data_IF_553784068230
#
_entry.id   IF_553784068230
#
_cell.length_a   1.000
_cell.length_b   1.000
_cell.length_c   1.000
_cell.angle_alpha   90.00
_cell.angle_beta   90.00
_cell.angle_gamma   90.00
#
_symmetry.space_group_name_H-M   'P 1'
#
loop_
_entity.id
_entity.type
_entity.pdbx_description
1 polymer ?
#
# COMPACT_ATOMS: atom_id res chain seq x y z
N UNK A 1 -57.85 43.86 18.54
CA UNK A 1 -58.86 43.59 19.06
C UNK A 1 -58.37 42.66 19.98
N UNK A 2 -58.13 42.10 21.06
CA UNK A 2 -58.78 42.73 22.25
C UNK A 2 -59.34 41.43 23.01
N UNK A 3 -58.51 40.66 23.85
CA UNK A 3 -58.44 40.75 25.37
C UNK A 3 -59.48 39.84 25.82
N UNK A 4 -58.77 38.69 26.50
CA UNK A 4 -59.48 38.79 28.14
C UNK A 4 -58.47 37.29 28.06
N UNK A 5 -57.65 36.77 29.25
CA UNK A 5 -57.43 37.81 30.30
C UNK A 5 -58.24 37.14 31.60
N UNK A 6 -58.01 36.35 32.59
CA UNK A 6 -58.72 36.36 34.15
C UNK A 6 -58.07 35.39 34.96
N UNK A 7 -57.65 35.34 35.85
CA UNK A 7 -56.95 36.15 36.93
C UNK A 7 -56.54 35.31 38.16
N UNK A 8 -55.60 35.83 38.87
CA UNK A 8 -55.36 35.50 40.68
C UNK A 8 -54.76 34.55 40.83
N UNK A 9 -53.71 34.41 41.71
CA UNK A 9 -53.17 35.36 42.27
C UNK A 9 -52.53 34.94 44.36
N UNK A 10 -51.51 35.62 44.97
CA UNK A 10 -50.84 35.33 45.78
C UNK A 10 -50.48 34.72 46.99
N UNK A 11 -49.85 35.03 48.04
CA UNK A 11 -49.08 35.95 48.18
C UNK A 11 -47.65 35.34 48.85
N UNK A 12 -46.84 36.29 48.89
CA UNK A 12 -45.49 36.37 49.93
C UNK A 12 -44.88 35.13 50.69
N UNK A 13 -43.65 35.17 50.83
CA UNK A 13 -42.60 35.60 51.37
C UNK A 13 -41.24 35.76 51.52
N UNK A 14 -40.73 36.69 51.96
CA UNK A 14 -39.09 37.33 51.79
C UNK A 14 -38.49 35.93 52.94
N UNK A 15 -37.43 35.44 52.33
CA UNK A 15 -36.31 34.75 53.41
C UNK A 15 -35.20 34.65 52.55
N UNK A 16 -34.37 35.94 53.02
CA UNK A 16 -32.92 35.74 53.92
C UNK A 16 -32.50 34.28 53.64
N UNK A 17 -31.01 34.07 53.04
CA UNK A 17 -29.97 33.28 53.58
C UNK A 17 -28.74 33.45 52.17
N UNK A 18 -27.82 33.94 53.19
CA UNK A 18 -26.78 33.81 52.86
C UNK A 18 -26.06 32.99 51.49
N UNK A 19 -25.01 33.36 51.27
CA UNK A 19 -24.10 33.17 50.21
C UNK A 19 -23.04 31.91 50.76
N UNK A 20 -22.94 31.23 49.83
CA UNK A 20 -22.08 30.30 50.24
C UNK A 20 -20.79 30.51 48.76
N UNK A 21 -19.79 30.84 48.78
CA UNK A 21 -18.81 31.05 47.87
C UNK A 21 -18.08 29.83 47.64
N UNK A 22 -19.08 28.84 47.14
CA UNK A 22 -18.23 27.79 46.67
C UNK A 22 -17.37 27.74 45.38
N UNK A 23 -15.75 27.66 46.12
CA UNK A 23 -14.86 27.12 44.68
C UNK A 23 -15.45 26.33 44.40
N UNK A 24 -16.02 25.98 43.15
CA UNK A 24 -16.07 25.01 42.09
C UNK A 24 -14.82 24.93 41.40
N UNK A 25 -13.42 23.78 41.74
CA UNK A 25 -12.65 23.87 41.07
C UNK A 25 -13.30 23.24 39.78
N UNK A 26 -13.22 23.73 38.23
CA UNK A 26 -13.25 23.55 37.40
C UNK A 26 -12.10 22.18 37.28
N UNK A 27 -12.59 21.36 36.93
CA UNK A 27 -11.78 19.55 36.45
C UNK A 27 -11.65 20.05 35.11
N UNK A 28 -9.91 20.51 34.92
CA UNK A 28 -9.17 20.67 33.76
C UNK A 28 -9.30 19.16 33.04
N UNK A 29 -10.37 18.96 32.16
CA UNK A 29 -10.29 18.24 30.93
C UNK A 29 -8.82 18.11 30.19
N UNK A 30 -8.14 17.90 30.64
CA UNK A 30 -7.01 17.74 29.76
C UNK A 30 -7.13 16.35 28.77
N UNK A 31 -7.94 17.16 27.44
CA UNK A 31 -7.94 16.40 26.28
C UNK A 31 -6.78 15.76 25.99
N UNK A 32 -6.69 14.45 25.88
CA UNK A 32 -5.78 13.59 25.55
C UNK A 32 -5.14 13.60 23.88
N UNK A 33 -4.51 14.73 23.66
CA UNK A 33 -4.24 15.22 22.28
C UNK A 33 -3.16 14.34 21.60
N UNK A 34 -3.12 13.06 21.38
CA UNK A 34 -2.46 12.18 20.64
C UNK A 34 -1.97 10.96 20.67
N UNK A 35 -3.09 9.86 20.53
CA UNK A 35 -2.06 9.05 20.07
C UNK A 35 -0.74 9.04 19.27
N UNK A 36 -0.17 9.01 20.36
CA UNK A 36 1.61 8.80 19.77
C UNK A 36 1.63 7.66 19.23
N UNK A 37 1.43 7.09 18.16
CA UNK A 37 1.91 5.60 17.94
C UNK A 37 2.67 4.84 18.60
N UNK A 38 2.65 4.20 19.52
CA UNK A 38 3.10 3.91 20.57
C UNK A 38 4.61 3.07 19.70
N UNK A 39 5.73 3.23 20.00
CA UNK A 39 6.67 2.70 19.41
C UNK A 39 6.48 1.25 19.56
N UNK A 40 6.14 0.40 18.36
CA UNK A 40 5.11 -1.12 18.70
C UNK A 40 6.82 -1.57 19.45
N UNK A 41 6.41 -1.96 20.88
CA UNK A 41 7.45 -2.27 21.72
C UNK A 41 8.16 -3.37 20.47
N UNK A 42 9.55 -3.94 20.66
CA UNK A 42 10.24 -4.50 20.06
C UNK A 42 9.90 -5.73 20.47
N UNK A 43 9.46 -6.67 19.37
CA UNK A 43 8.95 -7.98 20.07
C UNK A 43 10.06 -9.35 20.01
N UNK A 44 9.90 -9.52 21.38
CA UNK A 44 10.90 -10.54 21.43
C UNK A 44 10.49 -12.11 20.68
N UNK A 45 9.66 -12.47 20.35
CA UNK A 45 9.28 -13.79 19.50
C UNK A 45 10.04 -13.63 18.49
N UNK A 46 10.97 -15.05 18.25
CA UNK A 46 11.15 -15.35 16.85
C UNK A 46 10.01 -15.97 16.39
N UNK A 47 10.43 -14.92 15.02
CA UNK A 47 9.80 -15.49 14.06
C UNK A 47 9.87 -17.06 12.83
N UNK A 48 9.28 -17.69 11.99
CA UNK A 48 9.68 -18.95 11.21
C UNK A 48 10.35 -18.57 10.38
N UNK A 49 10.68 -17.12 10.25
CA UNK A 49 11.36 -16.76 8.91
C UNK A 49 12.83 -16.42 9.79
N UNK A 50 13.18 -16.36 10.88
CA UNK A 50 14.16 -15.44 11.62
C UNK A 50 15.31 -15.74 10.70
N UNK A 51 16.31 -16.87 10.90
CA UNK A 51 17.26 -16.84 9.59
C UNK A 51 17.13 -16.14 8.41
N UNK A 52 16.56 -16.24 7.47
CA UNK A 52 16.02 -15.85 6.28
C UNK A 52 16.15 -14.16 6.42
N UNK A 53 15.04 -13.70 7.29
CA UNK A 53 15.31 -12.37 7.60
C UNK A 53 16.94 -11.74 7.94
N UNK A 54 17.58 -12.36 8.89
CA UNK A 54 18.93 -11.97 9.02
C UNK A 54 19.59 -12.31 8.25
N UNK A 55 19.60 -13.15 6.83
CA UNK A 55 20.35 -13.51 6.14
C UNK A 55 20.31 -12.26 4.88
N UNK A 56 19.21 -11.77 4.84
CA UNK A 56 18.54 -10.55 3.98
C UNK A 56 18.67 -9.27 4.66
N UNK A 57 18.92 -8.92 5.71
CA UNK A 57 19.26 -8.03 6.67
C UNK A 57 20.77 -7.59 6.86
N UNK A 58 21.65 -8.66 6.58
CA UNK A 58 22.88 -8.70 6.90
C UNK A 58 23.35 -8.94 8.51
N UNK A 59 22.13 -9.77 9.15
CA UNK A 59 22.82 -9.85 10.72
C UNK A 59 23.41 -10.89 10.86
N UNK A 60 23.73 -11.25 11.81
CA UNK A 60 24.17 -12.64 12.31
C UNK A 60 23.04 -13.26 12.57
N UNK A 61 23.07 -14.90 11.31
CA UNK A 61 22.01 -15.33 10.94
C UNK A 61 21.93 -16.85 12.18
N UNK A 62 21.56 -16.68 13.64
CA UNK A 62 21.71 -17.55 14.46
C UNK A 62 20.23 -18.28 14.70
N UNK A 63 19.24 -17.50 13.79
CA UNK A 63 17.60 -18.02 13.89
C UNK A 63 17.44 -17.44 15.39
N UNK A 64 18.08 -16.63 16.47
CA UNK A 64 17.24 -16.13 17.61
C UNK A 64 17.09 -14.59 17.03
N UNK A 65 15.89 -13.90 17.79
CA UNK A 65 15.44 -13.10 18.24
C UNK A 65 16.41 -12.08 18.91
N UNK A 66 17.34 -10.94 18.56
CA UNK A 66 17.47 -9.93 19.34
C UNK A 66 16.88 -8.69 19.17
N UNK A 67 17.24 -7.50 20.31
CA UNK A 67 16.95 -6.71 20.07
C UNK A 67 17.57 -5.95 18.69
N UNK A 68 18.67 -5.58 18.33
CA UNK A 68 19.04 -5.50 17.58
C UNK A 68 18.44 -5.88 16.04
N UNK A 69 18.50 -7.31 15.82
CA UNK A 69 17.41 -7.73 14.69
C UNK A 69 15.55 -7.10 14.58
N UNK A 70 15.58 -7.45 15.91
CA UNK A 70 13.92 -6.73 16.05
C UNK A 70 14.24 -4.61 15.67
N UNK A 71 15.25 -4.15 15.83
CA UNK A 71 15.31 -2.67 15.57
C UNK A 71 15.31 -3.16 14.11
N UNK A 72 16.16 -3.83 13.49
CA UNK A 72 16.77 -3.69 12.12
C UNK A 72 15.27 -4.15 11.13
N UNK A 73 14.38 -5.48 11.64
CA UNK A 73 13.03 -5.62 10.95
C UNK A 73 12.29 -4.62 11.18
N UNK A 74 12.07 -3.99 12.08
CA UNK A 74 11.17 -3.25 12.57
C UNK A 74 11.84 -1.48 11.42
N UNK A 75 12.49 -1.23 11.16
CA UNK A 75 13.50 -0.34 9.94
C UNK A 75 12.64 -0.56 8.32
N UNK A 76 12.64 -2.13 8.12
CA UNK A 76 12.11 -2.75 7.46
C UNK A 76 10.86 -2.27 7.14
N UNK A 77 10.30 -3.15 8.32
CA UNK A 77 8.17 -3.01 8.02
C UNK A 77 8.28 -1.47 7.82
N UNK A 78 8.74 -0.64 8.75
CA UNK A 78 7.81 0.74 8.45
C UNK A 78 8.56 1.51 7.09
N UNK A 79 9.53 0.93 6.53
CA UNK A 79 10.44 1.49 5.33
C UNK A 79 8.75 1.06 4.70
N UNK A 80 8.74 -0.07 4.05
CA UNK A 80 7.69 -0.83 3.59
C UNK A 80 6.28 -0.70 3.99
N UNK A 81 5.76 0.01 5.11
CA UNK A 81 4.26 -0.01 5.45
C UNK A 81 4.22 -1.67 5.37
N UNK A 82 4.77 -2.57 6.38
CA UNK A 82 4.26 -3.54 6.72
C UNK A 82 4.15 -3.46 8.58
N UNK A 83 2.63 -4.09 8.26
CA UNK A 83 1.94 -3.91 9.66
C UNK A 83 1.69 -4.98 10.38
N UNK A 84 1.79 -5.42 11.61
CA UNK A 84 2.08 -4.28 12.87
C UNK A 84 3.94 -4.57 12.16
N UNK A 85 4.58 -3.33 12.74
CA UNK A 85 5.39 -2.56 12.90
C UNK A 85 6.59 -3.29 14.33
N UNK A 86 6.45 -4.25 14.30
CA UNK A 86 7.32 -5.00 15.81
C UNK A 86 8.27 -5.79 15.55
N UNK A 87 9.20 -5.70 14.59
CA UNK A 87 10.45 -6.70 14.58
C UNK A 87 10.14 -7.90 14.45
N UNK A 88 8.73 -8.20 14.06
CA UNK A 88 8.52 -9.85 14.01
C UNK A 88 8.95 -10.32 12.74
N UNK A 89 9.84 -12.01 12.47
CA UNK A 89 10.39 -12.30 11.51
C UNK A 89 9.30 -13.22 10.55
N UNK A 90 8.17 -12.72 10.71
CA UNK A 90 6.84 -12.78 10.09
C UNK A 90 6.59 -13.37 8.35
N UNK A 91 5.41 -14.21 8.17
CA UNK A 91 5.78 -14.75 6.66
C UNK A 91 4.67 -13.45 5.79
N UNK A 92 4.40 -12.08 6.42
CA UNK A 92 4.63 -11.04 5.07
C UNK A 92 6.10 -10.00 5.73
N UNK A 93 6.59 -10.58 6.27
CA UNK A 93 8.08 -9.45 6.81
C UNK A 93 8.87 -10.61 5.28
N UNK A 94 8.77 -11.58 5.64
CA UNK A 94 9.85 -12.64 4.59
C UNK A 94 9.49 -12.40 3.10
N UNK A 95 7.76 -12.78 2.94
CA UNK A 95 7.33 -12.68 1.68
C UNK A 95 7.63 -11.40 0.94
N UNK A 96 7.94 -10.36 1.58
CA UNK A 96 8.72 -9.20 1.01
C UNK A 96 9.96 -8.76 0.79
N UNK A 97 10.40 -9.74 1.45
CA UNK A 97 11.82 -9.25 1.11
C UNK A 97 12.64 -10.74 0.12
N UNK A 98 11.34 -12.14 -0.01
CA UNK A 98 12.41 -12.68 -0.92
C UNK A 98 11.56 -12.36 -2.25
N UNK A 99 10.53 -11.73 -2.16
CA UNK A 99 10.30 -10.51 -3.63
C UNK A 99 11.31 -9.70 -4.03
N UNK A 100 12.15 -9.06 -2.95
CA UNK A 100 13.47 -8.41 -3.56
C UNK A 100 13.89 -9.05 -3.70
N UNK A 101 14.32 -10.05 -3.63
CA UNK A 101 15.37 -10.75 -4.36
C UNK A 101 14.62 -12.06 -5.30
N UNK A 102 14.11 -11.96 -5.79
CA UNK A 102 13.62 -12.36 -7.04
C UNK A 102 13.67 -11.81 -7.61
N UNK A 103 13.40 -10.52 -7.81
CA UNK A 103 13.53 -9.29 -8.36
C UNK A 103 15.06 -8.91 -8.74
N UNK A 104 15.80 -8.63 -8.18
CA UNK A 104 17.37 -8.51 -7.73
C UNK A 104 17.84 -9.73 -8.64
N UNK A 105 17.44 -11.34 -9.09
CA UNK A 105 17.82 -12.54 -9.61
C UNK A 105 17.15 -11.94 -10.91
N UNK A 106 16.34 -11.08 -11.21
CA UNK A 106 16.03 -11.21 -12.79
C UNK A 106 16.90 -10.23 -13.68
N UNK A 107 17.58 -9.61 -12.81
CA UNK A 107 19.03 -8.67 -13.45
C UNK A 107 18.32 -8.34 -14.99
N UNK A 108 19.24 -8.05 -15.26
CA UNK A 108 19.00 -7.43 -17.17
C UNK A 108 18.01 -8.17 -17.83
N UNK A 109 18.03 -9.36 -17.52
CA UNK A 109 16.95 -10.14 -18.73
C UNK A 109 15.86 -10.72 -18.17
N UNK A 110 14.67 -9.95 -18.12
CA UNK A 110 13.44 -10.51 -17.56
C UNK A 110 12.83 -11.74 -17.65
N UNK A 111 13.20 -11.81 -19.26
CA UNK A 111 12.15 -13.03 -20.17
C UNK A 111 13.69 -13.95 -20.13
N UNK A 112 13.80 -14.60 -19.39
CA UNK A 112 15.60 -15.48 -19.59
C UNK A 112 14.36 -16.54 -19.49
N UNK A 113 13.22 -16.86 -18.90
CA UNK A 113 12.57 -17.79 -18.49
C UNK A 113 11.02 -18.17 -20.25
N UNK A 114 11.95 -16.96 -21.19
CA UNK A 114 10.20 -16.80 -22.31
C UNK A 114 9.15 -17.15 -22.34
N UNK A 115 8.41 -16.49 -20.67
CA UNK A 115 7.35 -16.80 -20.83
C UNK A 115 6.84 -15.44 -21.16
N UNK A 116 7.05 -14.62 -21.43
CA UNK A 116 6.75 -13.40 -22.08
C UNK A 116 6.74 -13.45 -23.72
N UNK A 117 5.47 -13.05 -24.46
CA UNK A 117 5.91 -13.28 -26.08
C UNK A 117 6.83 -12.66 -26.35
N UNK A 118 7.64 -13.35 -27.78
CA UNK A 118 8.87 -12.28 -28.22
C UNK A 118 8.62 -12.23 -29.62
N UNK A 119 7.20 -12.52 -30.20
CA UNK A 119 7.06 -12.52 -31.59
C UNK A 119 5.58 -11.70 -31.66
N UNK A 120 5.89 -10.68 -30.97
CA UNK A 120 4.91 -8.96 -31.10
C UNK A 120 6.05 -8.50 -31.18
N UNK A 121 5.45 -7.02 -31.30
CA UNK A 121 5.95 -5.72 -31.51
C UNK A 121 6.23 -5.16 -30.08
N UNK A 122 5.88 -3.81 -29.96
CA UNK A 122 6.06 -3.63 -28.52
C UNK A 122 5.09 -4.23 -28.04
N UNK A 123 5.62 -5.04 -26.45
CA UNK A 123 4.80 -5.54 -25.46
C UNK A 123 5.01 -5.19 -24.02
N UNK A 124 4.15 -4.87 -23.10
CA UNK A 124 4.30 -4.67 -21.30
C UNK A 124 4.03 -6.07 -21.23
N UNK A 125 4.60 -6.34 -20.53
CA UNK A 125 4.96 -7.69 -19.84
C UNK A 125 5.10 -7.64 -18.32
N UNK A 126 3.96 -8.33 -17.91
CA UNK A 126 3.74 -8.29 -15.80
C UNK A 126 4.11 -10.03 -15.74
N UNK A 127 4.85 -10.03 -14.36
CA UNK A 127 5.33 -11.09 -14.04
C UNK A 127 4.79 -10.86 -12.49
N UNK A 128 3.28 -11.67 -12.68
CA UNK A 128 2.96 -11.91 -10.70
C UNK A 128 3.88 -12.20 -9.73
N UNK A 129 4.34 -13.21 -9.93
CA UNK A 129 5.47 -13.81 -9.09
C UNK A 129 6.64 -13.42 -8.57
N UNK A 130 6.79 -12.36 -9.74
CA UNK A 130 7.98 -11.67 -9.28
C UNK A 130 7.94 -9.91 -9.11
N UNK A 131 6.46 -10.04 -8.79
CA UNK A 131 6.23 -8.82 -9.09
C UNK A 131 6.75 -7.60 -9.93
N UNK A 132 6.81 -7.92 -11.13
CA UNK A 132 7.84 -7.51 -12.03
C UNK A 132 6.82 -6.55 -13.37
N UNK A 133 7.31 -5.80 -14.40
CA UNK A 133 6.82 -5.34 -15.37
C UNK A 133 8.57 -4.72 -16.05
N UNK A 134 8.21 -4.85 -17.15
CA UNK A 134 9.49 -4.09 -18.20
C UNK A 134 8.44 -4.30 -19.44
N UNK A 135 9.21 -3.32 -20.47
CA UNK A 135 8.50 -3.34 -21.88
C UNK A 135 9.51 -3.73 -22.87
N UNK A 136 9.32 -4.12 -24.03
CA UNK A 136 10.30 -5.25 -25.01
C UNK A 136 9.76 -5.16 -25.94
N UNK A 137 10.93 -4.76 -27.65
CA UNK A 137 10.43 -5.13 -28.90
C UNK A 137 10.67 -6.22 -28.72
N UNK A 138 9.95 -7.31 -29.46
CA UNK A 138 10.37 -8.93 -29.82
C UNK A 138 11.19 -9.00 -28.64
N UNK A 139 13.04 -9.63 -28.73
CA UNK A 139 13.53 -10.45 -27.83
C UNK A 139 14.55 -8.99 -26.79
N UNK A 140 14.38 -7.39 -27.55
CA UNK A 140 14.69 -6.41 -26.99
C UNK A 140 13.69 -5.50 -25.75
N UNK A 141 14.76 -5.94 -25.04
CA UNK A 141 14.33 -5.32 -23.46
C UNK A 141 14.20 -3.60 -23.78
N UNK A 142 13.55 -3.11 -23.75
CA UNK A 142 13.29 -1.38 -23.86
C UNK A 142 12.97 -0.21 -22.78
N UNK A 143 12.76 -1.27 -21.58
CA UNK A 143 12.50 -0.33 -20.51
C UNK A 143 11.77 -1.70 -19.49
N UNK A 144 13.07 -0.71 -18.05
CA UNK A 144 12.90 -1.81 -17.23
C UNK A 144 14.16 -2.85 -17.48
N UNK A 145 13.47 -4.23 -16.39
CA UNK A 145 12.68 -4.26 -15.48
C UNK A 145 12.24 -3.72 -14.36
N UNK A 146 11.62 -3.38 -14.07
CA UNK A 146 11.03 -2.18 -12.55
C UNK A 146 10.12 -3.16 -11.46
N UNK A 147 10.03 -2.82 -10.06
CA UNK A 147 9.25 -3.37 -9.14
C UNK A 147 7.90 -2.72 -9.76
N UNK A 148 6.72 -3.83 -9.61
CA UNK A 148 5.22 -3.32 -9.32
C UNK A 148 4.81 -3.75 -8.20
N UNK A 149 3.46 -3.10 -7.91
CA UNK A 149 2.66 -4.06 -6.86
C UNK A 149 1.08 -3.75 -7.20
N UNK A 150 0.82 -5.29 -7.99
CA UNK A 150 -0.22 -5.96 -8.28
C UNK A 150 -1.55 -6.36 -7.37
N UNK A 151 -2.52 -6.54 -8.05
CA UNK A 151 -4.19 -6.86 -7.23
C UNK A 151 -3.44 -7.68 -6.36
N UNK A 152 -3.89 -7.59 -4.70
CA UNK A 152 -4.39 -8.43 -3.34
C UNK A 152 -5.03 -9.47 -3.69
N UNK A 153 -5.19 -10.15 -2.95
CA UNK A 153 -5.86 -11.08 -2.30
C UNK A 153 -7.08 -11.13 -2.69
N UNK A 154 -7.99 -11.71 -3.16
CA UNK A 154 -9.91 -11.54 -3.90
C UNK A 154 -9.74 -10.08 -4.80
N UNK A 155 -8.97 -9.32 -5.57
CA UNK A 155 -8.49 -8.55 -6.26
C UNK A 155 -7.38 -8.68 -7.00
N UNK A 156 -7.49 -9.74 -7.70
CA UNK A 156 -5.99 -10.34 -8.37
C UNK A 156 -6.18 -9.68 -9.69
N UNK A 157 -4.62 -9.09 -9.84
CA UNK A 157 -4.73 -8.38 -11.53
C UNK A 157 -4.45 -9.91 -12.76
N UNK A 158 -5.65 -9.92 -13.30
CA UNK A 158 -6.28 -10.98 -14.14
C UNK A 158 -4.54 -11.31 -15.50
N UNK A 159 -4.98 -13.00 -15.64
CA UNK A 159 -3.38 -12.73 -16.82
C UNK A 159 -3.93 -13.15 -17.86
N UNK A 160 -3.69 -13.53 -18.86
CA UNK A 160 -3.52 -13.35 -20.37
C UNK A 160 -3.21 -12.46 -21.19
N UNK A 161 -3.61 -12.58 -22.27
CA UNK A 161 -2.86 -11.46 -23.48
C UNK A 161 -3.60 -10.52 -23.30
N UNK A 162 -3.90 -9.16 -23.36
CA UNK A 162 -4.31 -8.17 -23.64
C UNK A 162 -3.98 -6.94 -24.43
N UNK A 163 -4.93 -5.70 -24.34
CA UNK A 163 -4.76 -4.47 -25.08
C UNK A 163 -4.54 -3.46 -24.49
N UNK A 164 -3.50 -2.25 -24.66
CA UNK A 164 -4.09 -1.17 -23.85
C UNK A 164 -5.51 -0.63 -24.99
N UNK A 165 -6.91 -0.36 -23.83
CA UNK A 165 -7.85 -0.06 -24.89
C UNK A 165 -8.02 1.50 -24.00
N UNK A 166 -7.62 2.25 -23.23
CA UNK A 166 -7.60 3.30 -22.75
C UNK A 166 -7.09 4.10 -22.12
N UNK A 167 -6.21 5.06 -22.21
CA UNK A 167 -5.15 5.92 -21.02
C UNK A 167 -5.51 7.44 -21.11
N UNK A 168 -5.28 7.15 -19.94
CA UNK A 168 -5.83 9.04 -19.40
C UNK A 168 -4.63 9.36 -18.53
N UNK A 169 -4.47 10.60 -18.50
CA UNK A 169 -2.99 11.04 -17.78
C UNK A 169 -3.03 11.57 -16.45
N UNK A 170 -4.81 12.24 -16.40
CA UNK A 170 -4.85 12.93 -15.13
C UNK A 170 -6.26 12.06 -14.68
N UNK A 171 -5.97 10.63 -14.51
CA UNK A 171 -7.58 9.59 -13.97
C UNK A 171 -7.84 9.78 -12.42
N UNK A 172 -9.19 9.68 -12.20
CA UNK A 172 -9.78 9.91 -11.36
C UNK A 172 -10.42 8.87 -11.08
N UNK A 173 -10.14 7.62 -10.01
CA UNK A 173 -11.19 6.21 -9.94
C UNK A 173 -12.05 7.15 -9.16
N UNK A 174 -12.89 6.45 -9.61
CA UNK A 174 -14.69 7.14 -8.94
C UNK A 174 -14.88 5.89 -8.15
N UNK A 175 -14.38 4.83 -8.26
CA UNK A 175 -14.73 3.26 -7.46
C UNK A 175 -13.81 3.66 -6.20
N UNK A 176 -12.22 3.97 -6.36
CA UNK A 176 -11.26 4.08 -5.44
C UNK A 176 -11.32 5.24 -4.88
N UNK A 177 -11.73 6.23 -5.25
CA UNK A 177 -11.73 7.93 -4.67
C UNK A 177 -10.16 7.98 -4.56
N UNK A 178 -9.46 8.12 -5.88
CA UNK A 178 -8.36 8.14 -5.90
C UNK A 178 -7.31 8.68 -7.11
N UNK A 179 -6.51 9.26 -7.15
CA UNK A 179 -5.75 9.30 -8.11
C UNK A 179 -5.17 8.69 -8.79
N UNK A 180 -4.71 8.00 -10.35
CA UNK A 180 -4.01 7.28 -11.00
C UNK A 180 -3.53 7.75 -12.33
N UNK A 181 -2.61 8.81 -11.62
CA UNK A 181 -1.86 9.43 -12.98
C UNK A 181 -1.28 8.12 -14.16
N UNK A 182 -0.97 8.81 -15.42
CA UNK A 182 -0.30 8.08 -16.03
C UNK A 182 -1.49 6.35 -16.53
N UNK A 183 -2.59 7.00 -16.35
CA UNK A 183 -3.78 5.29 -16.43
C UNK A 183 -3.29 4.25 -17.76
N UNK A 184 -3.37 3.24 -18.11
CA UNK A 184 -3.51 3.08 -19.23
C UNK A 184 -3.91 1.25 -18.94
N UNK A 185 -5.67 1.85 -19.39
CA UNK A 185 -6.15 0.50 -18.68
C UNK A 185 -5.98 -0.76 -19.75
N UNK A 186 -6.13 -1.61 -19.55
CA UNK A 186 -5.81 -2.61 -20.44
C UNK A 186 -6.88 -4.31 -20.02
N UNK A 187 -7.72 -4.50 -18.86
CA UNK A 187 -8.46 -5.29 -18.49
C UNK A 187 -9.36 -4.82 -17.78
N UNK A 188 -10.89 -4.38 -18.07
CA UNK A 188 -12.09 -4.01 -17.19
C UNK A 188 -11.97 -3.45 -16.15
N UNK A 189 -11.16 -2.08 -16.10
CA UNK A 189 -10.63 -1.15 -15.17
C UNK A 189 -9.16 -1.71 -14.43
N UNK A 190 -8.83 -2.84 -14.64
CA UNK A 190 -7.21 -2.59 -14.12
C UNK A 190 -6.57 -1.82 -15.27
N UNK A 191 -5.16 -1.36 -14.51
CA UNK A 191 -4.82 -0.54 -15.82
C UNK A 191 -3.30 -0.33 -14.87
N UNK A 192 -1.61 0.21 -15.51
CA UNK A 192 -0.70 0.62 -15.32
C UNK A 192 -0.97 1.91 -15.10
N UNK A 193 -0.19 2.64 -13.29
CA UNK A 193 -0.71 4.05 -13.18
C UNK A 193 0.00 4.02 -12.08
N UNK A 194 0.59 5.30 -11.88
CA UNK A 194 1.59 5.62 -11.14
C UNK A 194 0.72 5.74 -9.07
N UNK A 195 1.71 5.26 -8.11
CA UNK A 195 0.77 5.91 -6.75
C UNK A 195 2.36 6.43 -6.33
N UNK A 196 2.30 6.75 -4.93
CA UNK A 196 3.04 7.47 -3.91
C UNK A 196 3.93 6.50 -3.04
N UNK A 197 2.67 4.96 -3.34
CA UNK A 197 3.30 4.03 -2.01
C UNK A 197 4.25 3.25 -2.68
N UNK A 198 5.00 2.51 -1.73
CA UNK A 198 6.27 1.58 -2.23
C UNK A 198 5.19 0.28 -2.67
N UNK A 199 6.25 0.51 -3.52
CA UNK A 199 6.12 -0.93 -4.30
C UNK A 199 6.03 -2.51 -3.89
N UNK A 200 6.60 -2.41 -2.59
CA UNK A 200 6.43 -3.26 -1.36
C UNK A 200 5.55 -3.45 -0.51
N UNK A 201 5.08 -2.13 -0.47
CA UNK A 201 4.01 -1.85 0.38
C UNK A 201 2.13 -2.92 0.21
N UNK A 202 1.89 -4.04 1.61
CA UNK A 202 1.46 -4.92 1.14
C UNK A 202 -0.29 -4.13 1.82
N UNK A 203 -1.19 -4.59 1.46
CA UNK A 203 -1.64 -5.28 0.74
C UNK A 203 -1.79 -5.73 -0.94
N UNK A 204 -2.10 -4.05 -1.50
CA UNK A 204 -2.19 -3.71 -2.21
C UNK A 204 -1.70 -4.18 -3.43
N UNK A 205 -2.32 -3.77 -4.96
CA UNK A 205 -3.10 -3.16 -5.04
C UNK A 205 -4.65 -3.29 -5.15
N UNK A 206 -5.50 -3.16 -5.39
CA UNK A 206 -7.00 -3.31 -5.70
C UNK A 206 -7.56 -3.95 -7.88
N UNK A 207 -6.44 -4.30 -8.18
CA UNK A 207 -6.41 -5.12 -9.08
C UNK A 207 -5.58 -4.35 -10.27
N UNK A 208 -5.04 -2.99 -10.36
CA UNK A 208 -4.14 -2.48 -11.12
C UNK A 208 -2.76 -2.60 -10.83
N UNK A 209 -2.12 -2.29 -11.85
CA UNK A 209 -0.21 -2.35 -11.37
C UNK A 209 0.16 -1.34 -11.43
N UNK A 210 0.36 -0.93 -9.96
CA UNK A 210 0.81 0.33 -9.57
C UNK A 210 2.07 0.37 -9.62
N UNK A 211 2.53 1.05 -9.82
CA UNK A 211 4.10 1.75 -10.75
C UNK A 211 4.60 3.12 -9.46
N UNK A 212 5.93 3.32 -9.87
CA UNK A 212 6.55 4.45 -9.93
C UNK A 212 6.07 5.31 -10.62
N UNK A 213 6.41 6.79 -9.99
CA UNK A 213 5.89 7.84 -10.62
C UNK A 213 6.66 8.17 -11.90
N UNK A 214 8.24 7.87 -11.81
CA UNK A 214 8.84 7.39 -13.12
C UNK A 214 8.93 6.62 -13.82
N UNK A 215 8.37 5.26 -13.72
CA UNK A 215 7.67 4.21 -14.42
C UNK A 215 6.56 4.45 -15.22
N UNK A 216 5.91 4.95 -14.54
CA UNK A 216 4.62 5.02 -14.77
C UNK A 216 4.63 6.13 -15.98
N UNK A 217 5.39 7.18 -15.79
CA UNK A 217 6.24 7.96 -17.09
C UNK A 217 6.24 7.44 -18.27
N UNK A 218 7.52 6.78 -18.19
CA UNK A 218 8.28 5.94 -19.11
C UNK A 218 7.09 5.09 -19.69
N UNK A 219 6.13 4.34 -18.97
CA UNK A 219 5.24 3.37 -19.60
C UNK A 219 4.55 4.13 -20.47
N UNK A 220 4.15 5.38 -19.91
CA UNK A 220 3.04 6.55 -20.84
C UNK A 220 3.65 6.81 -22.28
N UNK A 221 5.15 6.84 -22.35
CA UNK A 221 5.59 7.49 -23.19
C UNK A 221 6.01 6.47 -24.17
N UNK A 222 6.26 5.53 -23.82
CA UNK A 222 6.43 4.13 -24.59
C UNK A 222 5.11 3.63 -25.54
N UNK A 223 4.57 3.20 -24.45
CA UNK A 223 3.20 2.74 -25.24
C UNK A 223 1.80 3.54 -25.60
N UNK A 224 0.88 2.76 -26.46
CA UNK A 224 -0.17 3.48 -26.71
C UNK A 224 -1.18 2.67 -26.78
N UNK A 225 -2.23 3.19 -26.95
CA UNK A 225 -3.86 2.14 -27.40
C UNK A 225 -3.49 1.27 -28.35
N UNK A 226 -3.66 0.74 -28.16
CA UNK A 226 -3.74 -0.90 -29.05
C UNK A 226 -2.45 -1.89 -28.73
N UNK A 227 -1.62 -1.46 -27.71
CA UNK A 227 -0.26 -2.25 -27.57
C UNK A 227 -0.52 -2.92 -26.61
N UNK A 228 0.36 -4.08 -27.02
CA UNK A 228 -0.05 -5.51 -26.12
C UNK A 228 0.22 -5.71 -24.54
N UNK A 229 -0.01 -5.99 -24.12
CA UNK A 229 -0.10 -6.44 -22.44
C UNK A 229 -0.28 -7.73 -22.02
N UNK A 230 0.97 -8.74 -21.76
CA UNK A 230 0.96 -9.81 -21.14
C UNK A 230 1.14 -10.38 -20.01
N UNK A 231 0.42 -10.55 -19.14
CA UNK A 231 0.17 -10.85 -17.38
C UNK A 231 0.37 -12.15 -17.38
N UNK A 232 1.12 -12.54 -16.45
CA UNK A 232 1.69 -14.25 -15.85
C UNK A 232 1.71 -14.33 -14.86
N UNK A 233 1.49 -15.45 -14.15
CA UNK A 233 2.12 -15.87 -12.88
C UNK A 233 0.98 -15.77 -11.70
N UNK A 234 1.13 -15.41 -10.62
CA UNK A 234 0.38 -15.32 -9.55
C UNK A 234 1.27 -14.80 -8.44
N UNK A 235 0.54 -13.72 -7.99
CA UNK A 235 1.06 -12.44 -6.79
C UNK A 235 1.33 -13.45 -5.50
N UNK A 236 2.75 -13.46 -4.69
CA UNK A 236 3.11 -14.21 -3.66
C UNK A 236 1.34 -13.69 -2.40
N UNK A 237 1.19 -14.72 -2.10
CA UNK A 237 0.23 -14.84 -1.19
C UNK A 237 -1.11 -14.36 -1.42
N UNK A 238 -1.40 -14.17 -3.21
CA UNK A 238 -3.13 -14.08 -3.33
C UNK A 238 -3.22 -15.42 -3.66
#
# INVERSE_FOLDING_TARGET
MGVTAKISGRPLRRGVALSVAGLVAAPALVLGTGTAAHAASCTKSVGPHQKQVEKFLKRPVDGKQSTADCKATQKFQKKHGITPTIGYAGPLTWRTMNTMLAQKAAGKNPNKAKKCPTNKGRIACVDLTRQLSWIQDGKKLKYGPVPVRTGRNGVETRTGSKKIYWRNIKHWSTIYKVWMPHSQFFDGGQAFHSVTKSMYNPPGSGGCVNMRPADAKAYWKLLKNGDDVYVYGRKPGT
#
